data_IF_430053929999
#
_entry.id   IF_430053929999
#
_cell.length_a   1.000
_cell.length_b   1.000
_cell.length_c   1.000
_cell.angle_alpha   90.00
_cell.angle_beta   90.00
_cell.angle_gamma   90.00
#
_symmetry.space_group_name_H-M   'P 1'
#
loop_
_entity.id
_entity.type
_entity.pdbx_description
1 polymer ?
#
# COMPACT_ATOMS: atom_id res chain seq x y z
N UNK A 1 -14.27 10.86 0.45
CA UNK A 1 -13.38 9.87 0.23
C UNK A 1 -13.42 10.15 -1.23
N UNK A 2 -11.94 10.00 -2.09
CA UNK A 2 -11.93 10.07 -3.32
C UNK A 2 -11.84 8.95 -3.88
N UNK A 3 -12.82 8.61 -4.86
CA UNK A 3 -13.01 7.44 -5.68
C UNK A 3 -12.11 7.75 -7.01
N UNK A 4 -11.47 8.61 -6.96
CA UNK A 4 -10.07 8.48 -8.18
C UNK A 4 -8.71 8.55 -7.87
N UNK A 5 -8.37 8.08 -6.19
CA UNK A 5 -7.37 7.93 -6.29
C UNK A 5 -6.62 6.85 -6.51
N UNK A 6 -6.13 6.70 -7.27
CA UNK A 6 -5.33 5.61 -7.76
C UNK A 6 -3.98 5.07 -7.29
N UNK A 7 -4.34 4.16 -6.54
CA UNK A 7 -3.11 3.23 -5.60
C UNK A 7 -3.11 2.03 -6.98
N UNK A 8 -1.85 1.89 -6.75
CA UNK A 8 -1.19 0.10 -7.49
C UNK A 8 -1.71 -0.70 -6.42
N UNK A 9 -2.18 -1.94 -6.81
CA UNK A 9 -2.74 -2.97 -6.41
C UNK A 9 -2.85 -4.53 -7.10
N UNK A 10 -2.20 -5.40 -6.71
CA UNK A 10 -2.22 -6.76 -7.35
C UNK A 10 -3.54 -6.97 -7.27
N UNK A 11 -4.92 -6.69 -6.06
CA UNK A 11 -6.21 -7.36 -5.94
C UNK A 11 -6.37 -6.03 -5.96
N UNK A 12 -6.62 -5.43 -6.66
CA UNK A 12 -8.11 -4.11 -6.25
C UNK A 12 -9.04 -4.39 -5.68
N UNK A 13 -9.60 -3.46 -4.85
CA UNK A 13 -11.06 -3.91 -4.48
C UNK A 13 -12.27 -4.03 -5.36
N UNK A 14 -12.73 -4.92 -5.16
CA UNK A 14 -14.10 -5.44 -6.05
C UNK A 14 -15.53 -4.19 -6.47
N UNK A 15 -15.13 -3.72 -5.09
CA UNK A 15 -16.50 -2.56 -4.63
C UNK A 15 -15.77 -0.95 -5.44
N UNK A 16 -14.18 -0.93 -5.29
CA UNK A 16 -13.44 0.25 -5.95
C UNK A 16 -13.50 0.27 -7.57
N UNK A 17 -13.04 1.51 -7.57
CA UNK A 17 -12.24 2.44 -8.82
C UNK A 17 -11.37 0.98 -9.20
N UNK A 18 -10.94 0.47 -10.36
CA UNK A 18 -10.23 -0.05 -11.03
C UNK A 18 -8.97 0.73 -12.07
N UNK A 19 -7.78 1.31 -11.70
CA UNK A 19 -7.45 2.08 -12.64
C UNK A 19 -7.26 1.42 -14.42
N UNK A 20 -7.25 1.99 -14.91
CA UNK A 20 -6.90 1.20 -16.28
C UNK A 20 -5.76 1.35 -16.93
N UNK A 21 -4.37 1.42 -16.32
CA UNK A 21 -3.20 1.44 -15.94
C UNK A 21 -2.83 0.00 -15.19
N UNK A 22 -1.68 -0.27 -15.94
CA UNK A 22 -0.82 -1.61 -15.29
C UNK A 22 -0.69 -0.97 -14.08
N UNK A 23 -0.47 -1.71 -12.60
CA UNK A 23 0.40 -0.80 -11.08
C UNK A 23 1.17 -0.27 -10.99
N UNK A 24 2.21 -1.53 -11.96
CA UNK A 24 3.76 -0.72 -11.56
C UNK A 24 3.84 0.96 -12.21
N UNK A 25 3.16 1.12 -13.80
CA UNK A 25 3.28 2.18 -14.18
C UNK A 25 2.43 3.02 -13.49
N UNK A 26 1.44 2.88 -12.69
CA UNK A 26 0.79 3.65 -10.85
C UNK A 26 2.11 3.75 -10.81
N UNK A 27 3.03 3.23 -9.85
CA UNK A 27 4.22 3.35 -9.43
C UNK A 27 4.86 4.41 -9.63
N UNK A 28 5.38 4.35 -10.99
CA UNK A 28 6.43 5.05 -11.86
C UNK A 28 5.87 6.72 -11.60
N UNK A 29 4.29 6.59 -11.82
CA UNK A 29 3.90 8.00 -12.13
C UNK A 29 3.86 8.73 -10.72
N UNK A 30 3.54 7.98 -9.44
CA UNK A 30 3.47 8.52 -8.06
C UNK A 30 4.94 9.58 -8.19
N UNK A 31 6.46 8.45 -8.34
CA UNK A 31 7.19 8.62 -7.97
C UNK A 31 7.87 9.96 -9.10
N UNK A 32 7.56 9.73 -10.36
CA UNK A 32 7.26 11.20 -11.61
C UNK A 32 6.57 12.30 -10.75
N UNK A 33 5.59 12.26 -10.26
CA UNK A 33 5.04 13.24 -10.13
C UNK A 33 5.62 13.80 -8.63
N UNK A 34 5.86 13.01 -7.80
CA UNK A 34 7.02 13.72 -6.30
C UNK A 34 8.02 14.67 -7.20
N UNK A 35 8.77 13.66 -8.25
CA UNK A 35 10.08 14.32 -8.35
C UNK A 35 9.37 15.66 -9.33
N UNK A 36 8.33 16.17 -9.99
CA UNK A 36 8.12 17.00 -10.20
C UNK A 36 7.90 18.32 -9.09
N UNK A 37 7.24 18.06 -8.40
CA UNK A 37 6.61 18.82 -7.40
C UNK A 37 8.27 19.27 -6.58
N UNK A 38 9.00 18.46 -5.98
CA UNK A 38 10.33 18.72 -5.96
C UNK A 38 11.13 19.57 -6.66
N UNK A 39 11.32 19.58 -8.03
CA UNK A 39 11.75 20.76 -8.94
C UNK A 39 11.52 21.71 -9.46
N UNK A 40 9.59 21.94 -8.95
CA UNK A 40 9.04 23.00 -8.56
C UNK A 40 9.01 23.87 -7.34
N UNK A 41 9.08 23.44 -6.63
CA UNK A 41 9.34 23.48 -5.07
C UNK A 41 10.59 22.98 -4.32
N UNK A 42 11.36 23.17 -4.82
CA UNK A 42 12.49 22.66 -3.95
C UNK A 42 12.51 22.84 -2.45
N UNK A 43 11.90 24.23 -1.46
CA UNK A 43 11.99 23.73 -0.33
C UNK A 43 10.76 23.08 0.38
N UNK A 44 9.65 22.26 -0.48
CA UNK A 44 8.42 21.48 -0.13
C UNK A 44 9.22 20.46 0.20
N UNK A 45 8.81 20.00 1.88
CA UNK A 45 8.85 18.62 2.13
C UNK A 45 7.94 17.39 1.56
N UNK A 46 8.12 16.43 0.65
CA UNK A 46 7.31 16.07 0.13
C UNK A 46 7.54 14.11 0.76
N UNK A 47 6.30 13.25 0.95
CA UNK A 47 6.37 12.23 1.14
C UNK A 47 6.11 11.67 0.18
N UNK A 48 6.43 10.63 -0.60
CA UNK A 48 6.29 10.00 -1.73
C UNK A 48 5.49 8.56 -1.20
N UNK A 49 4.72 8.09 -2.02
CA UNK A 49 3.32 7.34 -2.33
C UNK A 49 3.30 6.15 -2.99
N UNK A 50 2.60 5.27 -2.70
CA UNK A 50 2.59 3.52 -3.69
C UNK A 50 3.51 2.77 -3.77
N UNK A 51 4.49 2.79 -2.68
CA UNK A 51 5.55 2.18 -2.96
C UNK A 51 4.84 0.76 -2.26
N UNK A 52 4.16 0.55 -1.73
CA UNK A 52 3.47 -0.89 -0.72
C UNK A 52 3.52 -1.89 -1.65
N UNK A 53 3.67 -1.08 -3.03
CA UNK A 53 3.00 -1.92 -4.48
C UNK A 53 4.08 -2.48 -4.40
N UNK A 54 5.30 -2.32 -4.13
CA UNK A 54 6.80 -2.83 -4.36
C UNK A 54 7.15 -4.23 -4.08
N UNK A 55 6.67 -4.32 -3.13
CA UNK A 55 6.79 -5.27 -1.87
C UNK A 55 8.32 -5.42 -0.95
N UNK A 56 9.07 -7.18 -1.22
CA UNK A 56 10.48 -6.41 -1.02
C UNK A 56 11.08 -5.31 -1.69
N UNK A 57 11.13 -5.06 -3.17
CA UNK A 57 11.81 -4.03 -3.21
C UNK A 57 11.49 -2.61 -3.37
N UNK A 58 10.41 -2.77 -2.65
CA UNK A 58 10.21 -1.15 -1.94
C UNK A 58 11.23 -0.37 -0.97
N UNK A 59 12.17 -0.87 -0.39
CA UNK A 59 13.51 -0.34 0.45
C UNK A 59 14.64 0.28 -0.94
N UNK A 60 14.71 -0.37 -1.65
CA UNK A 60 15.87 -0.12 -2.61
C UNK A 60 15.25 0.93 -3.78
N UNK A 61 13.87 0.71 -3.66
CA UNK A 61 13.14 2.41 -4.60
C UNK A 61 13.43 3.56 -3.88
N UNK A 62 12.76 3.26 -2.36
CA UNK A 62 12.65 4.49 -1.89
C UNK A 62 13.74 4.86 -2.15
N UNK A 63 15.33 4.24 -1.13
CA UNK A 63 16.71 4.44 -1.41
C UNK A 63 16.59 5.70 -2.14
N UNK A 64 16.52 4.96 -3.59
CA UNK A 64 16.85 5.68 -5.33
C UNK A 64 15.93 6.79 -5.34
N UNK A 65 14.97 6.96 -4.75
CA UNK A 65 13.91 8.28 -4.89
C UNK A 65 14.59 9.40 -4.23
N UNK A 66 14.73 8.82 -2.96
CA UNK A 66 15.35 9.85 -2.30
C UNK A 66 17.29 10.47 -1.93
N UNK A 67 17.45 9.60 -2.33
CA UNK A 67 18.58 9.83 -2.89
C UNK A 67 18.91 10.70 -4.13
N UNK A 68 18.01 10.68 -5.31
CA UNK A 68 17.65 11.62 -6.81
C UNK A 68 17.22 12.20 -6.07
N UNK A 69 16.84 12.84 -5.04
CA UNK A 69 15.85 13.93 -4.64
C UNK A 69 14.26 13.90 -5.28
N UNK A 70 14.19 13.16 -5.35
CA UNK A 70 12.61 13.08 -6.00
C UNK A 70 11.65 12.97 -4.89
N UNK A 71 11.98 12.59 -3.75
CA UNK A 71 11.14 12.81 -2.29
C UNK A 71 12.10 13.11 -1.28
N UNK A 72 10.92 13.52 -0.30
CA UNK A 72 12.28 13.79 1.08
C UNK A 72 11.83 12.49 2.02
N UNK A 73 10.88 11.68 2.10
CA UNK A 73 10.39 10.80 2.69
C UNK A 73 9.52 9.68 2.15
N UNK A 74 9.59 8.74 2.54
CA UNK A 74 8.40 7.58 1.85
C UNK A 74 7.28 6.95 2.66
N UNK A 75 6.31 7.00 1.96
CA UNK A 75 5.15 6.82 3.15
C UNK A 75 4.58 5.05 2.78
N UNK A 76 4.57 4.67 3.95
CA UNK A 76 3.99 2.76 3.92
C UNK A 76 2.81 2.12 3.07
N UNK A 77 2.01 3.14 3.66
CA UNK A 77 0.25 2.89 3.45
C UNK A 77 -0.04 1.95 3.85
N UNK A 78 -0.50 0.76 3.58
CA UNK A 78 -1.01 -0.16 4.10
C UNK A 78 0.77 -1.26 4.12
N UNK A 79 1.46 -1.10 3.96
CA UNK A 79 2.53 -2.21 4.32
C UNK A 79 2.64 -1.83 5.76
N UNK A 80 2.42 -0.96 6.56
CA UNK A 80 2.60 -0.70 8.27
C UNK A 80 1.19 -1.56 9.08
N UNK A 81 -0.10 -1.75 8.48
CA UNK A 81 -0.81 -2.83 8.39
C UNK A 81 -0.61 -4.68 8.70
N UNK A 82 0.50 -4.78 7.85
CA UNK A 82 1.08 -5.78 8.09
C UNK A 82 2.29 -6.29 8.62
N UNK A 83 2.80 -5.14 8.18
CA UNK A 83 4.57 -5.15 9.00
C UNK A 83 4.98 -3.51 9.32
N UNK A 84 5.03 -2.96 10.63
CA UNK A 84 4.89 -1.93 11.20
C UNK A 84 6.47 -1.96 11.59
N UNK A 85 7.14 -3.20 11.59
CA UNK A 85 8.54 -3.20 12.45
C UNK A 85 9.41 -3.05 10.68
N UNK A 86 9.28 -3.21 9.12
CA UNK A 86 9.97 -3.02 8.90
C UNK A 86 10.75 -1.96 8.13
N UNK A 87 10.23 -0.20 9.00
CA UNK A 87 11.40 0.60 8.84
C UNK A 87 12.41 0.11 10.17
N UNK A 88 12.54 -0.08 11.03
CA UNK A 88 13.06 -0.79 12.16
C UNK A 88 14.19 -1.97 11.50
N UNK A 89 13.87 -2.82 10.53
CA UNK A 89 14.24 -3.82 10.35
C UNK A 89 15.34 -3.71 9.01
N UNK A 90 15.12 -2.75 8.17
CA UNK A 90 15.49 -2.00 7.09
C UNK A 90 16.69 -1.21 7.48
N UNK A 91 16.79 -0.32 8.35
CA UNK A 91 17.35 0.49 8.98
C UNK A 91 18.38 -0.39 9.90
N UNK A 92 18.28 -1.59 10.62
CA UNK A 92 19.52 -2.39 11.19
C UNK A 92 19.93 -3.40 10.29
N UNK A 93 19.91 -3.21 8.92
CA UNK A 93 20.18 -4.40 8.13
C UNK A 93 19.30 -5.67 8.08
N UNK A 94 18.32 -5.81 8.84
CA UNK A 94 17.87 -7.03 8.98
C UNK A 94 17.14 -7.94 7.97
N UNK A 95 17.44 -9.03 7.33
CA UNK A 95 16.18 -9.70 6.65
C UNK A 95 15.34 -9.20 6.63
N UNK A 96 14.54 -8.75 5.11
CA UNK A 96 12.78 -8.28 5.50
C UNK A 96 12.29 -10.05 6.01
N UNK A 97 10.91 -9.72 6.63
CA UNK A 97 9.89 -11.24 7.28
C UNK A 97 9.14 -11.20 5.67
N UNK A 98 9.30 -12.27 4.48
CA UNK A 98 7.98 -11.94 3.63
C UNK A 98 6.94 -12.53 3.47
N UNK A 99 6.87 -13.36 4.85
CA UNK A 99 5.43 -13.34 5.39
C UNK A 99 4.30 -12.42 6.02
N UNK A 100 5.04 -11.20 6.12
CA UNK A 100 4.09 -10.16 6.14
C UNK A 100 4.73 -8.81 5.66
N UNK A 101 5.16 -8.91 4.61
CA UNK A 101 5.26 -8.24 3.41
C UNK A 101 3.44 -8.24 2.55
N UNK A 102 3.04 -6.85 2.67
CA UNK A 102 2.16 -6.32 2.00
C UNK A 102 1.88 -6.70 0.75
N UNK A 103 0.72 -7.73 0.61
CA UNK A 103 0.48 -8.23 -0.83
C UNK A 103 -0.65 -7.29 -1.86
N UNK A 104 -0.74 -6.24 -1.36
CA UNK A 104 -1.99 -5.52 -1.66
C UNK A 104 -3.05 -6.23 -2.05
N UNK A 105 -3.71 -7.22 -0.87
CA UNK A 105 -5.11 -7.44 -1.24
C UNK A 105 -6.28 -6.61 -0.85
N UNK A 106 -6.28 -5.74 -0.46
CA UNK A 106 -7.60 -4.74 -0.49
C UNK A 106 -8.44 -5.07 0.57
N UNK A 107 -8.02 -5.96 1.49
CA UNK A 107 -8.96 -6.50 3.02
C UNK A 107 -8.97 -4.97 3.80
N UNK A 108 -8.12 -4.49 3.48
CA UNK A 108 -8.05 -3.21 5.14
C UNK A 108 -8.80 -2.48 4.35
N UNK A 109 -8.87 -2.00 2.75
CA UNK A 109 -9.58 -1.03 2.23
C UNK A 109 -11.75 -1.39 2.10
N UNK A 110 -11.71 -2.66 1.90
CA UNK A 110 -12.99 -3.39 1.64
C UNK A 110 -13.35 -3.41 3.02
N UNK A 111 -12.74 -4.02 4.05
CA UNK A 111 -14.01 -3.93 5.28
C UNK A 111 -14.54 -2.34 5.55
N UNK A 112 -13.87 -1.48 6.10
CA UNK A 112 -14.61 -0.64 6.39
C UNK A 112 -15.50 0.77 5.36
N UNK A 113 -15.40 -0.12 4.44
CA UNK A 113 -16.84 -0.03 3.35
C UNK A 113 -18.05 -0.55 4.11
N UNK A 114 -17.99 -1.52 4.17
CA UNK A 114 -18.70 -2.36 4.38
C UNK A 114 -19.27 -2.74 6.33
N UNK A 115 -18.61 -1.49 6.94
CA UNK A 115 -18.55 -0.90 8.12
C UNK A 115 -18.10 -1.61 9.41
N UNK A 116 -16.93 -2.65 8.84
CA UNK A 116 -16.29 -3.40 9.91
C UNK A 116 -14.58 -3.06 9.81
N UNK A 117 -13.92 -3.24 11.20
CA UNK A 117 -12.61 -2.48 11.23
C UNK A 117 -11.39 -2.43 10.01
N UNK A 118 -11.14 -1.88 9.88
CA UNK A 118 -9.86 -1.75 9.11
C UNK A 118 -8.68 -2.67 9.55
N UNK A 119 -8.15 -3.31 8.67
CA UNK A 119 -6.78 -4.50 9.18
C UNK A 119 -6.37 -5.69 8.24
N UNK A 120 -5.33 -5.71 8.57
CA UNK A 120 -4.42 -6.88 7.94
C UNK A 120 -5.20 -8.15 7.76
N UNK A 121 -6.64 -8.49 7.55
CA UNK A 121 -7.02 -9.53 8.03
C UNK A 121 -6.22 -10.63 6.90
N UNK A 122 -5.59 -10.89 5.71
CA UNK A 122 -4.72 -12.25 5.27
C UNK A 122 -3.14 -12.37 6.05
N UNK A 123 -2.82 -11.16 6.75
CA UNK A 123 -1.44 -11.24 7.22
C UNK A 123 -1.20 -11.24 8.42
N UNK A 124 -2.03 -10.73 8.78
CA UNK A 124 -1.82 -10.62 10.52
C UNK A 124 -3.11 -11.00 11.33
N UNK A 125 -2.11 -11.87 12.58
CA UNK A 125 -2.79 -13.17 13.05
C UNK A 125 -3.87 -12.72 13.83
N UNK A 126 -3.88 -10.98 14.54
CA UNK A 126 -4.80 -10.50 15.34
C UNK A 126 -6.32 -10.43 14.35
N UNK A 127 -6.27 -9.68 13.14
CA UNK A 127 -7.37 -9.36 12.53
C UNK A 127 -7.51 -10.60 11.69
N UNK A 128 -6.88 -11.82 11.66
CA UNK A 128 -6.99 -13.00 10.81
C UNK A 128 -7.81 -13.90 11.61
N UNK A 129 -7.90 -13.43 13.31
CA UNK A 129 -8.92 -14.36 14.14
C UNK A 129 -10.42 -13.80 14.69
N UNK A 130 -10.21 -12.36 14.00
CA UNK A 130 -11.45 -11.91 14.37
C UNK A 130 -13.05 -12.07 13.86
N UNK A 131 -14.02 -12.02 14.52
CA UNK A 131 -15.57 -12.52 13.96
C UNK A 131 -15.80 -11.74 12.70
N UNK A 132 -14.87 -10.30 11.96
CA UNK A 132 -15.12 -9.69 11.39
C UNK A 132 -14.75 -10.22 10.08
N UNK A 133 -13.68 -11.06 10.17
CA UNK A 133 -13.16 -12.45 8.83
C UNK A 133 -14.29 -12.58 8.31
N UNK A 134 -14.90 -13.46 8.89
CA UNK A 134 -16.12 -14.29 8.02
C UNK A 134 -17.51 -13.04 7.39
N UNK A 135 -17.72 -12.00 7.67
CA UNK A 135 -18.11 -10.79 7.03
C UNK A 135 -17.55 -10.25 6.14
N UNK A 136 -16.52 -10.15 6.19
CA UNK A 136 -15.30 -9.72 5.13
C UNK A 136 -15.72 -10.59 3.88
N UNK A 137 -15.21 -12.01 4.21
CA UNK A 137 -15.54 -13.04 3.18
C UNK A 137 -16.93 -12.83 2.43
N UNK A 138 -18.09 -12.57 3.42
CA UNK A 138 -19.27 -13.22 2.56
C UNK A 138 -19.58 -11.46 1.26
N UNK A 139 -19.34 -10.69 2.33
CA UNK A 139 -19.18 -8.91 1.23
C UNK A 139 -18.00 -9.10 0.60
N UNK A 140 -16.84 -9.77 -0.11
CA UNK A 140 -15.97 -10.05 -1.37
C UNK A 140 -16.93 -11.51 -2.41
N UNK A 141 -17.65 -12.65 -1.41
CA UNK A 141 -18.46 -13.30 -2.14
C UNK A 141 -19.32 -12.64 -2.97
N UNK A 142 -20.25 -11.10 -2.07
CA UNK A 142 -21.62 -10.56 -2.93
C UNK A 142 -21.44 -9.75 -4.10
N UNK A 143 -19.57 -9.12 -3.82
CA UNK A 143 -19.44 -8.15 -4.96
C UNK A 143 -19.19 -9.40 -5.83
N UNK A 144 -18.14 -10.61 -5.92
CA UNK A 144 -17.87 -11.18 -7.18
C UNK A 144 -19.14 -12.19 -7.68
N UNK A 145 -19.79 -12.15 -7.30
CA UNK A 145 -20.86 -13.20 -7.76
C UNK A 145 -20.55 -14.37 -7.95
N UNK A 146 -19.85 -15.04 -6.64
CA UNK A 146 -19.16 -16.07 -6.57
C UNK A 146 -19.56 -17.07 -5.18
#
# INVERSE_FOLDING_TARGET
YNPHIQRPALFPPSDGYKPPEEPLAGVARHIQVCTELKAAFPRLLVVGSAYTYLQEWLPHVAQRAIRAGATDFVGLGRMVLSYPEMPTDVLSGKPLDSRRICRTFSDCTTAPRHGLVSGCYPLDGFYRERPEKARLVEAKRALTGR
#
